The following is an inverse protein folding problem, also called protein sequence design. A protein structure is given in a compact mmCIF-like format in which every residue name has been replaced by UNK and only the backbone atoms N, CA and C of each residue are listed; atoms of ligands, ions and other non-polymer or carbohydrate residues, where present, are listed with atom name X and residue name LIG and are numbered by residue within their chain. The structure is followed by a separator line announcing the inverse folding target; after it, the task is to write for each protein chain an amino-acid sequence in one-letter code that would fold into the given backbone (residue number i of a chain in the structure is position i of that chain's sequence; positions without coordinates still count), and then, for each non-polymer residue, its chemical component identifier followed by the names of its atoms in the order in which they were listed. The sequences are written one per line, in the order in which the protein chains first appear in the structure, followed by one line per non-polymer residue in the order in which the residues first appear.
data_IF_480512123969
#
_entry.id   IF_480512123969
#
_cell.length_a   1.000
_cell.length_b   1.000
_cell.length_c   1.000
_cell.angle_alpha   90.00
_cell.angle_beta   90.00
_cell.angle_gamma   90.00
#
_symmetry.space_group_name_H-M   'P 1'
#
loop_
_entity.id
_entity.type
_entity.pdbx_description
1 polymer ?
#
# COMPACT_ATOMS: atom_id res chain seq x y z
N UNK A 1 14.80 -24.11 -9.09
CA UNK A 1 14.56 -23.74 -7.77
C UNK A 1 12.50 -23.42 -8.58
N UNK A 2 11.70 -23.53 -7.00
CA UNK A 2 10.51 -23.25 -7.91
C UNK A 2 10.42 -21.64 -7.07
N UNK A 3 9.52 -21.03 -8.07
CA UNK A 3 9.31 -19.85 -7.60
C UNK A 3 8.15 -19.74 -7.50
N UNK A 4 7.02 -18.87 -6.27
CA UNK A 4 5.69 -18.59 -6.74
C UNK A 4 5.36 -16.86 -7.33
N UNK A 5 4.94 -16.50 -7.76
CA UNK A 5 4.43 -15.81 -8.34
C UNK A 5 3.44 -15.20 -7.58
N UNK A 6 3.50 -13.72 -8.05
CA UNK A 6 2.15 -13.09 -7.52
C UNK A 6 1.51 -11.68 -8.13
N UNK A 7 0.63 -11.26 -8.37
CA UNK A 7 -0.12 -10.08 -9.15
C UNK A 7 -0.95 -9.07 -8.98
N UNK A 8 -0.34 -7.71 -8.46
CA UNK A 8 -1.67 -6.85 -8.06
C UNK A 8 -2.01 -5.90 -9.73
N UNK A 9 -3.45 -5.88 -9.84
CA UNK A 9 -4.16 -4.82 -10.68
C UNK A 9 -4.20 -3.41 -9.78
N UNK A 10 -3.57 -2.55 -9.77
CA UNK A 10 -3.86 -1.01 -8.53
C UNK A 10 -4.68 -0.42 -9.54
N UNK A 11 -5.83 0.16 -8.77
CA UNK A 11 -7.26 0.55 -9.24
C UNK A 11 -7.37 1.75 -8.41
N UNK A 12 -7.62 2.77 -8.67
CA UNK A 12 -8.10 4.20 -8.26
C UNK A 12 -8.65 3.96 -6.56
N UNK A 13 -8.57 4.86 -5.77
CA UNK A 13 -9.52 5.43 -4.79
C UNK A 13 -9.47 6.35 -4.81
N UNK A 14 -10.51 7.39 -4.30
CA UNK A 14 -10.43 8.69 -3.89
C UNK A 14 -10.58 9.82 -5.28
N UNK A 15 -10.27 9.03 -6.27
CA UNK A 15 -9.91 10.03 -7.36
C UNK A 15 -10.48 11.25 -8.07
N UNK A 16 -11.92 11.62 -7.54
CA UNK A 16 -12.14 12.73 -7.28
C UNK A 16 -12.44 13.55 -6.83
N UNK A 17 -11.54 13.41 -5.20
CA UNK A 17 -11.29 14.52 -4.33
C UNK A 17 -9.60 14.44 -4.66
N UNK A 18 -8.84 13.54 -5.31
CA UNK A 18 -7.46 14.20 -5.61
C UNK A 18 -6.92 14.48 -6.86
N UNK A 19 -7.96 14.52 -7.29
CA UNK A 19 -8.03 15.00 -9.13
C UNK A 19 -7.15 14.54 -9.83
N UNK A 20 -6.65 13.34 -9.87
CA UNK A 20 -6.20 12.15 -10.65
C UNK A 20 -6.19 10.80 -10.24
N UNK A 21 -6.40 10.07 -11.00
CA UNK A 21 -6.38 8.47 -11.11
C UNK A 21 -5.30 7.69 -10.92
N UNK A 22 -4.67 7.07 -10.23
CA UNK A 22 -3.71 6.22 -9.96
C UNK A 22 -4.28 4.52 -10.79
N UNK A 23 -3.07 4.18 -11.59
CA UNK A 23 -3.06 3.04 -12.09
C UNK A 23 -2.17 2.52 -12.25
N UNK A 24 -1.68 1.37 -11.88
CA UNK A 24 -0.38 0.67 -11.75
C UNK A 24 -0.47 -1.28 -11.96
N UNK A 25 0.69 -1.98 -11.53
CA UNK A 25 0.67 -3.19 -11.70
C UNK A 25 1.98 -3.13 -10.34
N UNK A 26 1.52 -4.17 -9.47
CA UNK A 26 2.82 -5.07 -8.54
C UNK A 26 2.87 -6.13 -9.21
N UNK A 27 4.05 -6.79 -9.18
CA UNK A 27 5.09 -8.20 -9.25
C UNK A 27 5.62 -8.36 -8.05
N UNK A 28 5.10 -9.44 -7.44
CA UNK A 28 5.82 -10.44 -6.19
C UNK A 28 6.45 -11.54 -6.58
N UNK A 29 7.53 -11.82 -6.24
CA UNK A 29 8.20 -13.07 -6.60
C UNK A 29 8.76 -13.77 -5.32
N UNK A 30 8.29 -14.71 -4.79
CA UNK A 30 9.18 -15.58 -3.60
C UNK A 30 9.93 -16.49 -4.77
N UNK A 31 11.15 -16.25 -4.35
CA UNK A 31 12.20 -17.17 -5.05
C UNK A 31 13.64 -17.82 -4.23
N UNK A 32 13.44 -19.02 -3.83
CA UNK A 32 14.41 -19.16 -2.89
C UNK A 32 14.92 -18.45 -1.53
N UNK A 33 15.49 -17.71 -0.60
CA UNK A 33 15.57 -16.89 0.32
C UNK A 33 15.16 -15.19 0.03
N UNK A 34 14.79 -14.84 -1.40
CA UNK A 34 14.40 -13.46 -1.55
C UNK A 34 13.14 -13.17 -2.26
N UNK A 35 11.91 -12.59 -1.86
CA UNK A 35 10.82 -12.06 -2.12
C UNK A 35 11.75 -10.73 -3.22
N UNK A 36 11.45 -10.52 -4.47
CA UNK A 36 11.23 -9.87 -5.38
C UNK A 36 9.94 -8.66 -5.87
N UNK A 37 10.71 -7.50 -5.30
CA UNK A 37 8.99 -6.77 -5.29
C UNK A 37 9.16 -5.69 -6.86
N UNK A 38 8.20 -6.11 -7.74
CA UNK A 38 8.56 -4.43 -8.67
C UNK A 38 6.84 -3.79 -8.46
N UNK A 39 6.79 -2.66 -8.42
CA UNK A 39 5.38 -1.29 -8.47
C UNK A 39 5.43 -0.63 -9.27
N UNK A 40 5.00 -0.40 -10.81
CA UNK A 40 4.88 0.46 -11.48
C UNK A 40 3.40 1.20 -11.38
N UNK A 41 3.15 2.38 -11.43
CA UNK A 41 2.19 3.30 -10.83
C UNK A 41 2.39 4.60 -11.89
N UNK A 42 1.32 5.08 -12.19
CA UNK A 42 1.03 6.35 -13.06
C UNK A 42 -0.35 6.93 -12.56
N UNK A 43 -0.44 8.09 -12.79
CA UNK A 43 -1.63 8.93 -12.71
C UNK A 43 -1.54 9.40 -11.39
N UNK A 44 -0.03 8.62 -9.98
CA UNK A 44 -0.23 9.44 -8.86
C UNK A 44 -0.08 11.49 -9.15
N UNK A 45 -0.66 11.90 -8.28
CA UNK A 45 0.13 12.90 -8.07
C UNK A 45 1.63 13.18 -7.65
N UNK A 46 1.62 14.31 -8.84
CA UNK A 46 3.69 14.20 -9.25
C UNK A 46 4.38 15.14 -8.40
N UNK A 47 5.94 14.43 -8.44
CA UNK A 47 6.84 15.37 -8.06
C UNK A 47 6.72 15.07 -6.36
N UNK A 48 6.15 13.75 -5.74
CA UNK A 48 5.82 14.04 -4.21
C UNK A 48 5.88 12.31 -4.20
N UNK A 49 6.02 12.13 -2.77
CA UNK A 49 7.00 10.81 -2.09
C UNK A 49 5.37 10.07 -2.00
N UNK A 50 5.07 9.10 -1.97
CA UNK A 50 4.17 7.85 -2.17
C UNK A 50 4.58 6.86 -1.17
N UNK A 51 3.73 7.01 0.06
CA UNK A 51 3.61 6.00 0.78
C UNK A 51 2.81 4.49 0.26
N UNK A 52 4.07 3.67 0.23
CA UNK A 52 3.02 2.31 -0.19
C UNK A 52 3.43 0.83 0.29
N UNK A 53 2.42 0.25 0.66
CA UNK A 53 2.77 -1.17 1.36
C UNK A 53 1.75 -2.35 0.91
N UNK A 54 1.91 -3.03 1.40
CA UNK A 54 1.42 -4.26 1.36
C UNK A 54 0.51 -4.29 2.73
N UNK A 55 -0.67 -4.22 2.64
CA UNK A 55 -2.31 -4.20 3.64
C UNK A 55 -2.31 -5.88 3.91
N UNK A 56 -3.31 -6.21 5.18
CA UNK A 56 -3.71 -7.18 5.02
C UNK A 56 -4.35 -7.46 7.00
N UNK A 57 -5.09 -8.68 6.67
CA UNK A 57 -6.08 -8.80 8.41
C UNK A 57 -5.19 -9.88 8.64
N UNK A 58 -4.63 -9.86 10.01
CA UNK A 58 -3.34 -11.04 10.92
C UNK A 58 -3.96 -11.97 11.12
N UNK A 59 -5.48 -12.51 10.58
CA UNK A 59 -5.96 -13.69 10.64
C UNK A 59 -6.26 -14.64 9.59
N UNK A 60 -5.67 -13.96 8.65
CA UNK A 60 -5.47 -14.37 7.10
C UNK A 60 -6.79 -13.70 6.44
N UNK A 61 -7.51 -13.34 6.76
CA UNK A 61 -8.92 -12.47 6.20
C UNK A 61 -8.25 -11.95 4.56
N UNK A 62 -8.83 -12.43 3.34
CA UNK A 62 -8.40 -11.81 2.50
C UNK A 62 -8.81 -10.28 2.31
N UNK A 63 -8.00 -9.00 2.11
CA UNK A 63 -8.36 -7.85 2.04
C UNK A 63 -8.97 -7.65 0.40
N UNK A 64 -9.63 -6.34 0.26
CA UNK A 64 -10.11 -6.18 -1.29
C UNK A 64 -10.19 -4.73 -1.31
N UNK A 65 -10.22 -4.35 -2.55
CA UNK A 65 -10.38 -3.42 -3.07
C UNK A 65 -11.78 -2.48 -2.69
N UNK A 66 -11.18 -1.43 -1.97
CA UNK A 66 -12.27 -0.68 -0.99
C UNK A 66 -13.13 -0.15 -1.91
N UNK A 67 -14.69 -0.32 -1.81
CA UNK A 67 -15.99 0.37 -2.63
C UNK A 67 -16.63 1.55 -2.35
N UNK A 68 -17.18 2.18 -2.69
CA UNK A 68 -18.12 3.69 -1.83
C UNK A 68 -18.92 3.17 -0.88
N UNK A 69 -18.74 1.95 -0.97
CA UNK A 69 -19.45 1.52 0.29
C UNK A 69 -18.78 1.69 1.85
N UNK A 70 -17.33 2.08 1.43
CA UNK A 70 -16.64 2.23 2.67
C UNK A 70 -16.26 3.28 3.00
N UNK A 71 -16.96 4.54 2.68
CA UNK A 71 -17.36 6.13 3.14
C UNK A 71 -18.20 5.50 4.24
N UNK A 72 -18.50 5.00 5.21
CA UNK A 72 -19.11 4.95 6.19
C UNK A 72 -19.52 6.15 6.86
N UNK A 73 -18.72 7.63 7.30
CA UNK A 73 -19.28 8.75 7.59
C UNK A 73 -19.91 9.24 6.30
N UNK A 74 -19.79 9.22 5.23
CA UNK A 74 -20.77 10.07 3.88
C UNK A 74 -19.57 11.27 3.31
N UNK A 75 -18.63 11.69 3.90
CA UNK A 75 -18.24 12.83 3.30
C UNK A 75 -17.22 12.62 2.31
N UNK A 76 -17.53 11.56 1.23
CA UNK A 76 -16.92 11.29 -0.58
C UNK A 76 -15.70 11.19 -0.26
N UNK A 77 -15.20 10.40 1.25
CA UNK A 77 -13.63 10.33 1.03
C UNK A 77 -13.31 8.95 1.92
N UNK A 78 -12.98 7.64 1.28
CA UNK A 78 -12.16 6.55 2.21
C UNK A 78 -10.94 7.13 2.73
N UNK A 79 -11.07 7.22 4.01
CA UNK A 79 -10.16 7.07 4.56
C UNK A 79 -8.89 6.60 5.35
N UNK A 80 -8.22 6.36 6.01
CA UNK A 80 -7.68 5.36 6.59
C UNK A 80 -7.93 4.58 7.41
N UNK A 81 -9.12 4.80 8.72
CA UNK A 81 -9.45 4.20 9.35
C UNK A 81 -10.48 3.27 8.65
N UNK A 82 -11.28 3.69 7.74
CA UNK A 82 -12.46 3.03 6.94
C UNK A 82 -11.57 2.03 5.67
N UNK A 83 -10.63 2.63 5.14
CA UNK A 83 -9.65 1.16 4.46
C UNK A 83 -9.36 0.43 5.17
N UNK A 84 -9.07 0.33 6.74
CA UNK A 84 -8.81 -0.97 7.58
C UNK A 84 -9.53 -2.46 7.70
N UNK A 85 -11.01 -1.38 7.85
CA UNK A 85 -12.18 -2.60 7.27
C UNK A 85 -12.51 -3.30 6.46
N UNK A 86 -11.75 -2.42 5.39
CA UNK A 86 -11.89 -3.43 3.77
C UNK A 86 -10.24 -4.20 3.25
N UNK A 87 -9.32 -2.97 3.50
CA UNK A 87 -8.00 -3.50 3.04
C UNK A 87 -7.22 -4.08 3.85
N UNK A 88 -7.68 -4.17 5.44
CA UNK A 88 -6.65 -4.70 6.37
C UNK A 88 -5.51 -3.66 6.85
N UNK A 89 -4.96 -3.73 7.91
CA UNK A 89 -4.11 -2.74 8.13
C UNK A 89 -2.98 -2.81 7.67
N UNK A 90 -1.95 -1.38 7.63
CA UNK A 90 -1.10 -1.58 7.11
C UNK A 90 0.16 -2.86 7.74
N UNK A 91 0.61 -3.46 6.70
CA UNK A 91 1.75 -4.49 7.01
C UNK A 91 3.47 -4.03 6.71
N UNK A 92 3.58 -4.45 5.29
CA UNK A 92 5.18 -4.39 5.00
C UNK A 92 5.34 -2.89 4.10
N UNK A 93 6.26 -1.99 4.28
CA UNK A 93 6.81 -1.18 3.34
C UNK A 93 7.51 -1.58 2.51
N UNK A 94 6.93 -1.03 1.30
CA UNK A 94 8.12 -0.93 0.08
C UNK A 94 9.00 0.44 -0.45
N UNK A 95 9.50 0.53 0.47
CA UNK A 95 10.54 1.08 1.36
C UNK A 95 12.28 0.94 0.51
N UNK A 96 12.96 1.25 1.06
CA UNK A 96 14.51 0.73 0.94
C UNK A 96 14.77 0.02 1.90
N UNK A 97 14.08 -0.57 3.10
CA UNK A 97 14.40 -2.14 3.62
C UNK A 97 13.08 -2.09 4.54
N UNK A 98 12.47 -2.74 3.56
CA UNK A 98 10.93 -3.69 3.58
C UNK A 98 10.91 -4.43 4.81
N UNK A 99 12.20 -5.60 4.97
CA UNK A 99 12.35 -5.99 5.80
C UNK A 99 12.46 -5.42 7.43
N UNK A 100 12.88 -4.24 7.97
CA UNK A 100 12.46 -3.81 9.34
C UNK A 100 11.00 -3.35 9.58
N UNK A 101 10.38 -3.67 8.84
CA UNK A 101 9.03 -3.26 9.28
C UNK A 101 8.70 -1.63 9.85
N UNK A 102 9.58 -0.64 9.25
CA UNK A 102 9.21 0.82 9.70
C UNK A 102 8.68 1.16 8.59
N UNK A 103 7.26 1.60 9.27
CA UNK A 103 6.00 2.66 8.55
C UNK A 103 6.55 3.65 8.87
N UNK A 104 6.40 4.28 9.60
CA UNK A 104 6.35 5.85 9.74
C UNK A 104 7.98 6.57 9.50
N UNK A 105 8.17 6.63 8.26
CA UNK A 105 9.48 7.71 7.98
C UNK A 105 9.47 8.47 6.12
N UNK A 106 10.44 8.99 5.99
CA UNK A 106 10.50 9.52 4.43
C UNK A 106 11.23 8.92 3.38
N UNK A 107 10.81 7.42 3.24
CA UNK A 107 12.17 6.59 2.51
C UNK A 107 11.13 6.23 1.59
N UNK A 108 10.53 6.35 0.75
CA UNK A 108 9.38 5.86 0.07
C UNK A 108 9.66 6.16 -1.58
N UNK A 109 9.00 5.41 -2.42
CA UNK A 109 9.53 6.39 -3.96
C UNK A 109 8.39 7.66 -3.83
N UNK A 110 9.28 7.88 -5.23
CA UNK A 110 9.02 9.32 -5.60
C UNK A 110 8.05 9.26 -6.69
N UNK A 111 7.40 9.84 -7.15
CA UNK A 111 6.48 10.24 -8.40
C UNK A 111 7.47 10.74 -9.24
N UNK A 112 7.38 10.82 -10.40
CA UNK A 112 8.52 11.98 -11.29
C UNK A 112 7.47 13.21 -12.12
N UNK A 113 7.44 14.08 -12.70
CA UNK A 113 6.85 15.65 -13.66
C UNK A 113 5.40 14.91 -13.92
N UNK A 114 5.42 13.77 -14.52
CA UNK A 114 4.17 12.94 -14.80
C UNK A 114 3.54 12.38 -14.04
N UNK A 115 4.27 12.35 -12.44
CA UNK A 115 2.70 11.10 -12.13
C UNK A 115 3.55 9.60 -12.20
N UNK A 116 4.33 9.59 -12.65
CA UNK A 116 4.81 7.93 -12.47
C UNK A 116 5.98 7.63 -11.81
N UNK A 117 5.75 6.70 -11.16
CA UNK A 117 6.73 5.68 -10.29
C UNK A 117 7.28 4.76 -10.79
N UNK A 118 8.28 4.06 -10.44
CA UNK A 118 8.72 2.42 -10.63
C UNK A 118 9.26 2.08 -9.27
N UNK A 119 9.00 1.09 -8.51
CA UNK A 119 9.86 1.34 -7.26
C UNK A 119 9.84 -1.16 -7.86
N UNK A 120 11.50 -1.41 -7.28
CA UNK A 120 12.17 -2.66 -7.75
C UNK A 120 13.37 -2.79 -6.20
N UNK A 121 13.01 -3.62 -5.81
CA UNK A 121 13.52 -4.11 -4.72
C UNK A 121 13.62 -5.89 -4.18
N UNK A 122 14.98 -6.05 -3.80
CA UNK A 122 15.02 -7.53 -3.39
C UNK A 122 15.25 -7.18 -1.87
N UNK A 123 14.19 -8.30 -1.44
CA UNK A 123 13.47 -8.07 0.32
C UNK A 123 14.32 -9.78 1.05
N UNK A 124 15.45 -9.93 1.92
CA UNK A 124 15.29 -10.99 2.06
C UNK A 124 14.67 -11.51 3.31
N UNK A 125 13.96 -12.80 2.91
CA UNK A 125 13.21 -13.53 2.91
C UNK A 125 13.01 -13.79 5.10
N UNK A 126 14.26 -14.18 5.28
CA UNK A 126 14.69 -14.28 6.56
C UNK A 126 14.43 -13.34 7.40
N UNK A 127 14.74 -12.48 7.75
CA UNK A 127 14.78 -11.29 8.69
C UNK A 127 13.11 -10.54 8.06
N UNK A 128 12.94 -10.85 6.99
CA UNK A 128 10.91 -10.02 7.13
C UNK A 128 10.12 -11.11 7.69
N UNK A 129 10.31 -12.44 7.33
CA UNK A 129 9.38 -13.18 8.14
C UNK A 129 9.89 -13.34 9.88
N UNK A 130 11.13 -13.29 10.44
CA UNK A 130 11.06 -12.81 11.68
C UNK A 130 10.31 -11.80 11.99
N UNK A 131 10.38 -10.44 11.16
CA UNK A 131 10.22 -9.29 11.75
C UNK A 131 8.30 -9.48 11.80
N UNK A 132 7.93 -10.14 10.43
CA UNK A 132 6.40 -10.37 10.33
C UNK A 132 5.46 -10.96 11.64
N UNK A 133 6.62 -12.29 12.25
CA UNK A 133 6.38 -12.89 13.54
C UNK A 133 6.15 -11.75 14.52
N UNK A 134 7.18 -11.31 15.00
CA UNK A 134 7.40 -10.10 15.77
C UNK A 134 6.00 -8.85 15.90
N UNK A 135 5.48 -9.18 14.45
CA UNK A 135 4.49 -7.30 14.29
C UNK A 135 3.04 -7.98 14.59
N UNK A 136 2.90 -8.97 13.91
CA UNK A 136 2.08 -9.86 13.20
C UNK A 136 1.20 -11.56 14.18
N UNK A 137 2.52 -12.31 14.32
CA UNK A 137 1.99 -13.30 14.77
C UNK A 137 2.08 -14.58 14.05
N UNK A 138 2.85 -14.70 12.98
CA UNK A 138 2.82 -15.71 12.09
C UNK A 138 4.14 -15.44 11.10
N UNK A 139 4.92 -16.01 10.19
CA UNK A 139 5.82 -16.09 9.73
C UNK A 139 5.31 -16.29 8.14
N UNK A 140 4.14 -16.92 7.80
CA UNK A 140 3.50 -17.14 6.69
C UNK A 140 2.99 -15.26 6.33
N UNK A 141 3.68 -14.83 5.39
CA UNK A 141 3.40 -13.60 4.56
C UNK A 141 1.59 -13.24 4.18
N UNK A 142 1.10 -14.63 3.49
CA UNK A 142 -0.18 -15.18 3.04
C UNK A 142 -0.05 -13.81 1.97
N UNK A 143 0.87 -13.62 0.81
CA UNK A 143 0.74 -12.26 0.16
C UNK A 143 -0.69 -12.62 -0.91
N UNK A 144 -1.31 -13.87 -1.23
CA UNK A 144 -2.54 -13.92 -1.80
C UNK A 144 -3.61 -13.37 -1.26
N UNK A 145 -3.50 -12.99 0.22
CA UNK A 145 -4.47 -12.40 0.74
C UNK A 145 -4.34 -11.06 1.27
N UNK A 146 -3.25 -10.50 0.50
CA UNK A 146 -2.72 -9.40 0.91
C UNK A 146 -3.84 -7.77 -0.13
N UNK A 147 -3.17 -6.91 0.03
CA UNK A 147 -3.76 -5.55 -1.23
C UNK A 147 -2.90 -4.78 -1.07
N UNK A 148 -1.68 -4.47 -2.25
CA UNK A 148 -0.67 -3.29 -2.22
C UNK A 148 -1.51 -1.85 -2.37
N UNK A 149 -1.01 -1.12 -1.41
CA UNK A 149 -1.37 0.21 -0.99
C UNK A 149 -0.98 1.07 -1.61
N UNK A 150 -1.01 2.17 -2.24
CA UNK A 150 -0.49 3.83 -2.60
C UNK A 150 -1.29 4.68 -1.89
N UNK A 151 -0.36 5.45 -1.21
CA UNK A 151 -1.16 6.47 -0.10
C UNK A 151 -0.44 7.85 -0.88
N UNK A 152 -0.58 8.99 -0.30
CA UNK A 152 -0.60 10.15 -0.67
C UNK A 152 -1.11 11.14 -1.07
N UNK A 153 -1.68 12.21 -0.96
CA UNK A 153 -2.22 13.27 -1.35
C UNK A 153 -1.85 14.84 -1.26
N UNK A 154 -1.47 15.30 -2.16
CA UNK A 154 -1.07 16.89 -2.06
C UNK A 154 -1.82 17.86 -0.82
N UNK A 155 -0.99 18.79 -0.50
CA UNK A 155 -0.92 19.38 0.69
C UNK A 155 -2.03 20.48 0.13
N UNK A 156 -1.45 20.58 -0.99
CA UNK A 156 -3.00 21.94 -1.46
C UNK A 156 -4.54 21.60 -1.80
N UNK A 157 -4.70 19.99 -1.80
CA UNK A 157 -6.27 19.86 -1.62
C UNK A 157 -6.81 20.00 -0.14
N UNK A 158 -7.99 20.98 -0.47
CA UNK A 158 -8.51 20.64 0.87
C UNK A 158 -9.24 19.77 1.47
N UNK A 159 -9.10 18.54 2.22
CA UNK A 159 -9.62 17.23 2.65
C UNK A 159 -10.87 17.97 3.70
N UNK A 160 -11.64 17.33 3.93
CA UNK A 160 -12.85 17.40 4.84
C UNK A 160 -12.38 17.19 6.07
N UNK A 161 -12.41 18.13 7.21
CA UNK A 161 -11.94 18.13 9.03
C UNK A 161 -12.24 16.32 9.03
N UNK A 162 -13.52 16.14 8.46
CA UNK A 162 -13.75 14.49 9.31
C UNK A 162 -12.63 13.45 8.74
N UNK A 163 -11.91 13.79 7.47
CA UNK A 163 -10.76 12.69 7.09
C UNK A 163 -9.68 12.55 8.61
N UNK A 164 -9.39 11.01 8.77
CA UNK A 164 -8.73 10.85 9.58
C UNK A 164 -7.54 9.80 8.94
N UNK A 165 -6.21 9.62 9.85
CA UNK A 165 -5.40 9.03 9.51
C UNK A 165 -4.28 9.37 9.66
N UNK A 166 -4.22 9.94 11.24
CA UNK A 166 -2.86 10.04 11.25
C UNK A 166 -1.83 9.12 12.35
N UNK A 167 -0.48 8.55 11.53
CA UNK A 167 0.09 7.73 11.71
C UNK A 167 1.63 8.36 12.18
N UNK A 168 1.77 8.47 13.71
CA UNK A 168 2.97 9.08 14.79
C UNK A 168 3.36 10.57 14.21
N UNK A 169 2.38 11.46 13.40
CA UNK A 169 2.69 12.67 13.16
C UNK A 169 2.58 12.96 11.72
N UNK A 170 2.04 12.22 10.86
CA UNK A 170 2.28 12.53 9.52
C UNK A 170 0.30 11.62 9.47
N UNK A 171 0.03 13.27 8.69
CA UNK A 171 -1.21 13.49 8.78
C UNK A 171 -1.80 12.51 7.78
N UNK A 172 -3.61 13.31 7.32
CA UNK A 172 -4.27 12.29 6.51
C UNK A 172 -3.29 12.82 4.94
N UNK A 173 -3.39 13.78 4.81
CA UNK A 173 -2.38 14.28 3.20
C UNK A 173 -1.14 12.54 3.10
N UNK A 174 -0.66 12.44 3.72
CA UNK A 174 0.39 11.25 3.72
C UNK A 174 -0.42 9.40 3.77
N UNK A 175 -1.15 9.84 4.10
CA UNK A 175 -2.14 8.49 4.46
C UNK A 175 -3.13 8.13 3.94
N UNK A 176 -3.62 9.27 2.85
CA UNK A 176 -5.22 9.04 2.15
C UNK A 176 -4.71 7.99 1.59
N UNK A 177 -4.99 6.83 1.43
CA UNK A 177 -5.02 5.92 -0.13
C UNK A 177 -5.40 6.27 -1.46
N UNK A 178 -5.02 6.25 -2.33
CA UNK A 178 -4.90 6.60 -3.82
C UNK A 178 -5.33 5.55 -4.55
N UNK A 179 -4.84 4.27 -4.55
CA UNK A 179 -4.61 3.18 -5.18
C UNK A 179 -4.71 2.29 -4.50
N UNK A 180 -5.50 0.83 -4.77
CA UNK A 180 -5.52 -0.20 -4.20
C UNK A 180 -5.12 -1.66 -5.34
N UNK A 181 -4.52 -2.78 -5.14
CA UNK A 181 -4.85 -4.03 -6.05
C UNK A 181 -4.84 -4.93 -4.67
N UNK A 182 -5.90 -5.99 -5.04
CA UNK A 182 -5.25 -7.20 -4.50
C UNK A 182 -4.65 -8.01 -5.23
N UNK A 183 -3.29 -8.30 -4.18
CA UNK A 183 -2.38 -9.94 -4.46
C UNK A 183 -3.18 -10.82 -4.85
N UNK A 184 -3.08 -11.31 -5.93
CA UNK A 184 -3.23 -13.02 -6.52
C UNK A 184 -1.79 -13.65 -6.84
N UNK A 185 -2.27 -14.94 -6.65
CA UNK A 185 -1.54 -16.05 -7.16
C UNK A 185 -1.29 -16.32 -8.71
N UNK A 186 -0.77 -16.30 -9.34
CA UNK A 186 -0.54 -16.81 -10.81
C UNK A 186 0.07 -17.63 -11.04
#
# INVERSE_FOLDING_TARGET
MMSTRYTADIKPVNEGVIGTSVYGKAELIEEGDTLKITIEATGTPPNMMHWSHFHGFPDGKKGRIPTKAADTNGDGVIDLPELYEVAGQTMVPFDNAPQDINIPHDNYPHSDEDGNFKYEFEVPLAPLKKKFMEKFGSEDLQLDTRTVLIHGAPESIELPDTVKGTVKGYGPHTTLPIGVGEIEKV
#
